data_IF_274671686900
#
_entry.id   IF_274671686900
#
_cell.length_a   1.000
_cell.length_b   1.000
_cell.length_c   1.000
_cell.angle_alpha   90.00
_cell.angle_beta   90.00
_cell.angle_gamma   90.00
#
_symmetry.space_group_name_H-M   'P 1'
#
loop_
_entity.id
_entity.type
_entity.pdbx_description
1 polymer ?
#
# COMPACT_ATOMS: atom_id res chain seq x y z
N UNK A 1 -30.36 -9.01 16.45
CA UNK A 1 -30.46 -8.08 16.04
C UNK A 1 -30.64 -7.58 14.41
N UNK A 2 -32.14 -7.68 14.12
CA UNK A 2 -32.26 -7.01 12.82
C UNK A 2 -31.75 -5.45 12.16
N UNK A 3 -30.74 -5.47 11.85
CA UNK A 3 -30.35 -3.93 10.97
C UNK A 3 -31.37 -4.48 9.62
N UNK A 4 -32.91 -3.24 9.72
CA UNK A 4 -33.42 -3.51 8.85
C UNK A 4 -33.49 -1.87 8.31
N UNK A 5 -32.57 -1.59 6.92
CA UNK A 5 -32.85 -0.57 6.58
C UNK A 5 -31.04 -0.49 6.18
N UNK A 6 -31.00 0.75 5.29
CA UNK A 6 -29.81 1.81 4.14
C UNK A 6 -29.11 2.59 5.77
N UNK A 7 -29.93 2.93 6.65
CA UNK A 7 -29.56 3.85 8.03
C UNK A 7 -28.91 2.74 8.95
N UNK A 8 -29.58 1.63 8.85
CA UNK A 8 -28.85 1.00 9.98
C UNK A 8 -27.39 0.30 9.43
N UNK A 9 -27.02 -0.01 8.32
CA UNK A 9 -25.62 0.14 8.14
C UNK A 9 -24.86 0.96 7.95
N UNK A 10 -25.01 2.42 7.67
CA UNK A 10 -24.35 3.06 8.02
C UNK A 10 -23.92 3.56 9.60
N UNK A 11 -25.05 3.03 10.44
CA UNK A 11 -25.00 3.30 12.03
C UNK A 11 -24.11 2.38 12.38
N UNK A 12 -24.09 1.06 12.03
CA UNK A 12 -23.44 0.18 12.52
C UNK A 12 -21.83 -0.15 12.06
N UNK A 13 -21.60 0.93 10.81
CA UNK A 13 -20.06 1.32 10.18
C UNK A 13 -19.56 2.04 11.12
N UNK A 14 -20.15 3.35 11.47
CA UNK A 14 -19.89 4.38 12.48
C UNK A 14 -19.52 3.74 14.02
N UNK A 15 -20.48 2.76 14.67
CA UNK A 15 -19.84 2.52 15.89
C UNK A 15 -19.44 1.41 16.24
N UNK A 16 -19.80 0.28 15.02
CA UNK A 16 -19.55 -1.35 15.16
C UNK A 16 -18.94 -1.75 13.98
N UNK A 17 -17.97 -1.24 13.20
CA UNK A 17 -17.16 -1.41 11.72
C UNK A 17 -16.97 -3.17 12.03
N UNK A 18 -16.86 -3.64 13.15
CA UNK A 18 -16.32 -4.80 13.34
C UNK A 18 -17.07 -6.20 12.83
N UNK A 19 -18.27 -5.41 13.20
CA UNK A 19 -19.41 -6.57 13.04
C UNK A 19 -20.27 -6.73 11.85
N UNK A 20 -19.66 -6.19 10.83
CA UNK A 20 -19.85 -5.84 9.84
C UNK A 20 -19.28 -7.37 8.34
N UNK A 21 -19.94 -7.83 7.92
CA UNK A 21 -19.38 -8.98 7.08
C UNK A 21 -18.30 -8.16 5.79
N UNK A 22 -18.89 -7.09 5.51
CA UNK A 22 -17.86 -6.37 4.67
C UNK A 22 -16.58 -6.00 5.17
N UNK A 23 -16.27 -5.49 6.36
CA UNK A 23 -15.21 -4.89 6.92
C UNK A 23 -13.99 -6.39 7.16
N UNK A 24 -15.03 -7.55 7.52
CA UNK A 24 -14.28 -9.09 7.20
C UNK A 24 -13.74 -9.39 5.97
N UNK A 25 -14.62 -9.36 5.06
CA UNK A 25 -14.13 -9.60 3.97
C UNK A 25 -12.92 -8.32 3.60
N UNK A 26 -12.95 -7.26 3.68
CA UNK A 26 -11.59 -6.53 3.29
C UNK A 26 -10.58 -6.83 4.30
N UNK A 27 -11.26 -7.14 5.33
CA UNK A 27 -9.69 -8.02 6.13
C UNK A 27 -9.07 -9.40 5.66
N UNK A 28 -10.10 -9.84 4.82
CA UNK A 28 -9.34 -11.04 4.67
C UNK A 28 -8.40 -10.94 3.38
N UNK A 29 -8.77 -9.76 2.68
CA UNK A 29 -8.68 -9.61 1.08
C UNK A 29 -6.76 -8.72 1.39
N UNK A 30 -6.68 -7.97 2.26
CA UNK A 30 -6.02 -6.89 3.37
C UNK A 30 -4.52 -8.09 3.71
N UNK A 31 -5.20 -9.23 4.50
CA UNK A 31 -4.72 -10.10 4.61
C UNK A 31 -3.73 -10.90 4.01
N UNK A 32 -4.65 -11.65 2.85
CA UNK A 32 -4.12 -12.35 1.99
C UNK A 32 -3.06 -11.75 0.53
N UNK A 33 -3.55 -10.79 0.29
CA UNK A 33 -2.99 -9.69 -0.56
C UNK A 33 -1.54 -9.11 0.46
N UNK A 34 -1.31 -8.81 1.24
CA UNK A 34 -0.35 -8.41 2.10
C UNK A 34 1.00 -9.71 2.55
N UNK A 35 0.46 -10.85 2.84
CA UNK A 35 1.13 -12.02 2.53
C UNK A 35 1.83 -12.20 0.75
N UNK A 36 1.31 -12.12 0.09
CA UNK A 36 1.37 -12.23 -1.20
C UNK A 36 2.10 -11.48 -1.55
N UNK A 37 1.86 -10.21 -1.26
CA UNK A 37 2.73 -9.14 -1.84
C UNK A 37 3.76 -8.63 -0.70
N UNK A 38 3.89 -8.96 0.06
CA UNK A 38 4.64 -8.29 1.72
C UNK A 38 6.39 -8.06 0.84
N UNK A 39 6.34 -9.19 0.25
CA UNK A 39 8.38 -9.24 -0.08
C UNK A 39 8.50 -8.39 -1.20
N UNK A 40 7.25 -8.36 -2.25
CA UNK A 40 7.65 -7.60 -3.36
C UNK A 40 7.05 -5.77 -3.35
N UNK A 41 6.60 -5.53 -2.43
CA UNK A 41 6.13 -4.38 -1.58
C UNK A 41 7.93 -3.45 -1.05
N UNK A 42 7.98 -4.33 -0.30
CA UNK A 42 9.26 -4.63 0.44
C UNK A 42 10.91 -4.16 -0.72
N UNK A 43 10.73 -5.06 -1.52
CA UNK A 43 11.73 -4.67 -2.93
C UNK A 43 11.31 -3.20 -3.02
N UNK A 44 10.29 -3.03 -3.71
CA UNK A 44 9.57 -1.99 -4.57
C UNK A 44 9.79 -0.49 -3.66
N UNK A 45 9.49 -0.49 -2.12
CA UNK A 45 9.87 0.69 -1.63
C UNK A 45 11.57 0.92 -1.38
N UNK A 46 12.11 -0.21 -1.12
CA UNK A 46 13.92 0.22 -0.78
C UNK A 46 14.52 0.88 -2.27
N UNK A 47 13.91 -0.16 -3.28
CA UNK A 47 14.40 0.26 -4.73
C UNK A 47 14.00 1.68 -4.90
N UNK A 48 12.78 2.19 -4.95
CA UNK A 48 12.16 3.58 -4.79
C UNK A 48 12.92 4.15 -4.24
N UNK A 49 13.49 4.42 -2.99
CA UNK A 49 14.09 5.06 -1.41
C UNK A 49 15.34 5.35 -2.30
N UNK A 50 15.94 4.37 -3.15
CA UNK A 50 17.19 4.58 -3.64
C UNK A 50 17.75 5.72 -5.03
N UNK A 51 17.04 5.38 -6.06
CA UNK A 51 16.34 5.66 -7.07
C UNK A 51 15.93 7.08 -6.95
N UNK A 52 15.21 7.31 -5.87
CA UNK A 52 15.18 8.73 -5.84
C UNK A 52 16.60 9.90 -6.21
N UNK A 53 17.45 9.49 -5.49
CA UNK A 53 18.93 9.47 -6.01
C UNK A 53 19.78 9.74 -7.24
N UNK A 54 19.12 9.17 -7.90
CA UNK A 54 19.74 8.00 -9.38
C UNK A 54 20.51 9.04 -9.70
N UNK A 55 20.63 10.57 -10.08
CA UNK A 55 21.35 11.23 -10.69
C UNK A 55 22.79 11.39 -10.17
N UNK A 56 22.52 11.60 -8.76
CA UNK A 56 23.83 12.09 -7.62
C UNK A 56 24.58 10.56 -7.50
N UNK A 57 23.69 9.49 -7.63
CA UNK A 57 24.19 8.12 -7.32
C UNK A 57 24.87 7.30 -8.65
N UNK A 58 24.25 7.36 -9.48
CA UNK A 58 24.73 6.59 -11.21
C UNK A 58 26.07 7.06 -11.72
N UNK A 59 26.83 8.44 -11.48
CA UNK A 59 27.81 8.34 -11.46
C UNK A 59 29.30 7.86 -10.95
N UNK A 60 28.85 7.35 -9.78
CA UNK A 60 29.70 6.64 -8.52
C UNK A 60 29.13 5.74 -8.35
N UNK A 61 28.17 4.72 -8.72
CA UNK A 61 27.94 3.80 -7.91
C UNK A 61 27.33 2.74 -9.38
N UNK A 62 26.95 3.24 -10.36
CA UNK A 62 26.16 2.46 -11.70
C UNK A 62 24.79 1.71 -10.89
N UNK A 63 24.03 2.57 -10.45
CA UNK A 63 22.75 2.23 -10.19
C UNK A 63 21.75 1.68 -11.20
N UNK A 64 21.77 1.80 -12.26
CA UNK A 64 21.03 1.64 -13.29
C UNK A 64 20.31 0.76 -13.55
N UNK A 65 21.22 -0.76 -12.84
CA UNK A 65 19.90 -1.97 -12.62
C UNK A 65 19.53 -2.21 -11.55
N UNK A 66 18.90 -1.28 -10.87
CA UNK A 66 18.35 -0.61 -9.40
C UNK A 66 17.31 0.06 -10.04
N UNK A 67 17.21 0.63 -11.34
CA UNK A 67 16.27 1.60 -11.95
C UNK A 67 15.29 0.80 -12.61
N UNK A 68 16.06 -0.81 -13.22
CA UNK A 68 15.57 -1.50 -14.16
C UNK A 68 14.93 -2.39 -13.07
N UNK A 69 15.36 -2.93 -11.87
CA UNK A 69 14.30 -3.81 -10.93
C UNK A 69 13.28 -2.46 -10.58
N UNK A 70 13.01 -1.78 -10.25
CA UNK A 70 11.92 -0.65 -10.01
C UNK A 70 11.08 -0.70 -10.86
N UNK A 71 11.60 -0.45 -11.99
CA UNK A 71 10.66 -0.08 -13.29
C UNK A 71 9.92 -1.42 -13.79
N UNK A 72 10.84 -2.40 -13.56
CA UNK A 72 10.74 -3.95 -14.88
C UNK A 72 10.96 -4.81 -14.34
N UNK A 73 11.50 -4.98 -12.67
CA UNK A 73 11.73 -6.27 -12.05
C UNK A 73 13.23 -6.99 -12.77
N UNK A 74 13.61 -6.22 -13.68
CA UNK A 74 14.96 -6.34 -14.61
C UNK A 74 14.51 -7.70 -16.11
N UNK A 75 13.04 -8.31 -15.89
CA UNK A 75 12.59 -8.59 -16.85
C UNK A 75 11.77 -7.80 -17.89
N UNK A 76 12.47 -6.61 -18.62
CA UNK A 76 12.14 -5.69 -19.76
C UNK A 76 10.28 -5.83 -19.61
N UNK A 77 9.36 -5.98 -21.29
CA UNK A 77 7.83 -6.61 -21.10
C UNK A 77 7.33 -7.21 -19.78
N UNK A 78 8.03 -8.29 -19.67
CA UNK A 78 7.15 -9.33 -19.04
C UNK A 78 7.16 -8.71 -17.39
N UNK A 79 8.35 -8.25 -16.83
CA UNK A 79 8.87 -7.79 -15.66
C UNK A 79 7.94 -6.50 -15.36
N UNK A 80 7.35 -5.57 -16.54
CA UNK A 80 6.47 -4.40 -16.34
C UNK A 80 5.46 -5.10 -16.42
N UNK A 81 4.66 -5.88 -17.27
CA UNK A 81 3.12 -6.05 -17.16
C UNK A 81 3.40 -7.46 -15.49
N UNK A 82 4.05 -7.66 -14.69
CA UNK A 82 4.18 -7.92 -13.12
C UNK A 82 4.35 -7.03 -12.61
N UNK A 83 4.76 -5.77 -12.41
CA UNK A 83 5.03 -4.95 -12.29
C UNK A 83 3.95 -4.11 -11.81
N UNK A 84 2.91 -4.24 -13.17
CA UNK A 84 1.92 -3.93 -12.92
C UNK A 84 0.79 -3.96 -12.18
N UNK A 85 0.89 -5.66 -11.97
CA UNK A 85 -0.20 -6.61 -11.56
C UNK A 85 0.19 -6.05 -9.96
N UNK A 86 1.55 -6.12 -9.79
CA UNK A 86 1.86 -5.65 -7.90
C UNK A 86 1.88 -4.13 -7.58
N UNK A 87 1.60 -3.57 -8.74
CA UNK A 87 0.74 -1.93 -8.44
C UNK A 87 -0.52 -1.56 -8.08
N UNK A 88 -1.26 -2.81 -9.00
CA UNK A 88 -2.99 -2.89 -8.84
C UNK A 88 -3.11 -3.50 -7.62
N UNK A 89 -2.01 -4.61 -6.96
CA UNK A 89 -2.44 -5.23 -5.88
C UNK A 89 -1.85 -4.15 -4.91
N UNK A 90 -0.82 -2.97 -4.70
CA UNK A 90 -0.50 -2.49 -3.75
C UNK A 90 -1.51 -1.35 -3.31
N UNK A 91 -1.88 -0.96 -4.18
CA UNK A 91 -3.59 -0.14 -4.39
C UNK A 91 -4.68 -0.76 -4.12
N UNK A 92 -4.76 -2.02 -4.06
CA UNK A 92 -5.65 -3.30 -3.18
C UNK A 92 -5.25 -3.08 -2.18
N UNK A 93 -4.53 -3.25 -1.61
CA UNK A 93 -3.77 -3.13 -0.09
C UNK A 93 -3.90 -1.93 0.68
N UNK A 94 -3.85 -1.10 -0.23
CA UNK A 94 -4.64 0.44 0.03
C UNK A 94 -5.39 0.68 0.31
N UNK A 95 -6.33 0.55 -0.38
CA UNK A 95 -7.69 1.01 -0.22
C UNK A 95 -8.75 0.08 0.84
N UNK A 96 -8.05 -1.69 0.96
CA UNK A 96 -8.65 -2.39 1.67
C UNK A 96 -7.92 -1.98 3.19
N UNK A 97 -6.67 -1.73 3.46
CA UNK A 97 -6.32 -0.95 4.69
C UNK A 97 -6.93 0.11 4.86
N UNK A 98 -7.33 1.25 4.67
CA UNK A 98 -8.46 2.50 4.59
C UNK A 98 -9.65 1.97 5.02
N UNK A 99 -10.25 0.92 4.82
CA UNK A 99 -11.38 0.36 4.85
C UNK A 99 -11.26 0.04 6.35
N UNK A 100 -10.57 -1.01 6.68
CA UNK A 100 -10.27 -1.67 7.95
C UNK A 100 -9.54 -1.05 8.78
N UNK A 101 -8.74 0.12 8.76
CA UNK A 101 -8.16 1.22 10.01
C UNK A 101 -9.45 2.02 10.75
N UNK A 102 -10.63 1.74 9.86
CA UNK A 102 -11.65 2.48 10.45
C UNK A 102 -12.05 1.69 11.74
N UNK A 103 -11.53 2.72 13.48
CA UNK A 103 -12.28 1.16 14.51
C UNK A 103 -13.29 1.79 15.09
N UNK A 104 -13.80 2.91 14.10
CA UNK A 104 -15.68 3.12 14.93
C UNK A 104 -15.15 4.73 15.51
N UNK A 105 -16.49 5.54 15.56
CA UNK A 105 -16.20 7.13 15.81
C UNK A 105 -15.77 7.31 17.38
N UNK A 106 -16.07 6.30 18.28
CA UNK A 106 -15.61 6.23 19.58
C UNK A 106 -14.04 6.13 19.79
N UNK A 107 -13.07 5.66 19.20
CA UNK A 107 -11.89 5.13 19.21
C UNK A 107 -10.17 5.60 17.98
N UNK A 108 -10.94 6.15 16.62
CA UNK A 108 -10.21 7.13 16.00
C UNK A 108 -8.85 7.38 16.35
N UNK A 109 -9.14 8.30 17.17
CA UNK A 109 -7.91 9.08 17.78
C UNK A 109 -7.09 7.95 18.44
N UNK A 110 -7.48 7.09 18.85
CA UNK A 110 -6.76 6.02 19.43
C UNK A 110 -5.56 5.24 18.53
N UNK A 111 -6.33 5.40 17.28
CA UNK A 111 -5.90 4.37 16.20
C UNK A 111 -4.65 5.61 15.60
N UNK A 112 -4.65 6.56 15.83
CA UNK A 112 -3.75 7.49 15.09
C UNK A 112 -2.18 7.32 15.71
N UNK A 113 -2.57 6.43 16.78
CA UNK A 113 -0.98 6.72 17.63
C UNK A 113 -1.03 4.90 18.04
N UNK A 114 0.62 5.29 18.41
CA UNK A 114 1.15 3.65 19.05
C UNK A 114 1.44 3.64 20.67
N UNK A 115 1.15 2.94 20.70
CA UNK A 115 2.13 3.19 22.52
C UNK A 115 3.31 2.12 22.78
N UNK A 116 4.30 2.76 23.24
CA UNK A 116 5.48 2.71 23.47
C UNK A 116 5.92 0.81 24.19
N UNK A 117 4.92 0.95 25.64
CA UNK A 117 5.11 -0.21 26.47
C UNK A 117 3.98 -1.11 26.56
N UNK A 118 4.14 -1.88 25.26
CA UNK A 118 3.36 -2.88 25.42
C UNK A 118 3.82 -3.92 24.41
N UNK A 119 3.33 -5.35 24.88
CA UNK A 119 3.82 -6.90 23.80
C UNK A 119 4.63 -6.25 22.38
N UNK A 120 5.58 -6.99 22.15
CA UNK A 120 5.99 -6.55 20.73
C UNK A 120 4.93 -7.04 19.46
N UNK A 121 3.89 -7.66 19.82
CA UNK A 121 2.87 -8.40 18.74
C UNK A 121 2.09 -6.72 18.64
N UNK A 122 1.90 -6.79 19.83
CA UNK A 122 0.46 -5.56 20.22
C UNK A 122 0.97 -4.14 19.30
N UNK A 123 2.17 -3.68 19.65
CA UNK A 123 3.32 -2.29 19.18
C UNK A 123 3.18 -2.49 17.63
N UNK A 124 3.55 -3.94 17.30
CA UNK A 124 3.93 -4.10 15.70
C UNK A 124 2.23 -3.80 15.13
N UNK A 125 1.40 -4.24 15.48
CA UNK A 125 -0.14 -4.09 14.84
C UNK A 125 -0.27 -2.28 14.72
N UNK A 126 -0.53 -1.60 16.40
CA UNK A 126 -0.41 -0.46 16.26
C UNK A 126 0.19 0.31 15.50
N UNK A 127 1.72 0.37 15.42
CA UNK A 127 2.57 0.93 14.65
C UNK A 127 2.29 0.76 13.03
N UNK A 128 1.77 -0.89 12.29
CA UNK A 128 1.62 -0.62 11.07
C UNK A 128 0.31 0.28 11.18
N UNK A 129 -0.84 0.12 11.83
CA UNK A 129 -1.90 0.77 12.05
C UNK A 129 -1.28 2.36 11.37
N UNK A 130 -1.08 2.72 12.72
CA UNK A 130 -1.15 4.54 12.82
C UNK A 130 -0.28 4.80 11.07
N UNK A 131 1.16 4.09 11.25
CA UNK A 131 2.23 4.69 10.12
C UNK A 131 1.06 4.43 8.55
N UNK A 132 0.37 3.02 8.53
CA UNK A 132 -0.70 3.09 7.24
C UNK A 132 -1.26 3.73 6.77
N UNK A 133 -2.17 4.67 8.14
CA UNK A 133 -3.00 5.57 7.78
C UNK A 133 -2.25 6.99 7.76
N UNK A 134 -1.33 7.08 8.32
CA UNK A 134 -0.61 9.13 7.83
C UNK A 134 0.35 8.19 6.49
N UNK A 135 0.78 6.94 6.10
CA UNK A 135 1.18 7.20 4.75
C UNK A 135 0.56 7.09 3.34
N UNK A 136 -1.10 6.89 3.78
CA UNK A 136 -1.94 6.11 2.83
C UNK A 136 -2.17 7.58 1.73
N UNK A 137 -2.32 8.72 1.51
CA UNK A 137 -2.26 9.26 0.77
C UNK A 137 -0.93 9.02 -0.61
N UNK A 138 0.28 8.67 -0.19
CA UNK A 138 1.49 8.86 -0.79
C UNK A 138 1.52 7.06 -1.43
N UNK A 139 0.81 6.26 -0.61
CA UNK A 139 1.12 4.82 -1.14
C UNK A 139 -0.29 4.55 -2.09
N UNK A 140 -1.41 5.06 -1.80
CA UNK A 140 -2.16 5.15 -2.80
C UNK A 140 -1.60 5.71 -4.00
N UNK A 141 -1.25 7.16 -4.10
CA UNK A 141 -0.74 7.76 -5.22
C UNK A 141 0.60 6.95 -5.82
N UNK A 142 1.52 6.19 -5.42
CA UNK A 142 2.31 5.47 -5.81
C UNK A 142 1.60 4.42 -6.27
N UNK A 143 0.87 3.40 -5.86
CA UNK A 143 -0.21 2.62 -6.15
C UNK A 143 -0.61 2.89 -7.35
N UNK A 144 -1.59 3.90 -7.84
CA UNK A 144 -2.06 4.20 -9.19
C UNK A 144 -1.01 5.04 -10.00
N UNK A 145 -0.05 5.67 -9.64
CA UNK A 145 1.01 6.03 -10.82
C UNK A 145 1.57 4.93 -11.04
N UNK A 146 1.82 3.95 -10.45
CA UNK A 146 2.94 2.31 -10.81
C UNK A 146 1.67 1.90 -11.74
N UNK A 147 0.58 1.83 -11.70
CA UNK A 147 -0.07 1.30 -12.41
C UNK A 147 -0.47 1.92 -13.98
N UNK A 148 -0.14 3.37 -13.61
CA UNK A 148 -0.09 3.98 -14.86
C UNK A 148 1.11 3.91 -15.90
N UNK A 149 2.55 3.64 -15.27
CA UNK A 149 3.82 3.38 -16.36
C UNK A 149 3.78 2.17 -16.35
N UNK A 150 3.16 1.39 -15.64
CA UNK A 150 3.02 -0.04 -16.54
C UNK A 150 2.21 -0.45 -17.78
N UNK A 151 0.58 0.50 -17.52
CA UNK A 151 0.06 0.24 -18.29
C UNK A 151 -0.58 1.67 -18.87
N UNK A 152 0.35 2.81 -19.77
CA UNK A 152 -0.10 3.94 -19.71
C UNK A 152 -1.75 4.38 -20.82
N UNK A 153 -2.23 3.29 -21.36
CA UNK A 153 -3.03 3.52 -22.36
C UNK A 153 -4.36 3.51 -22.05
N UNK A 154 -4.87 2.51 -20.98
CA UNK A 154 -6.51 2.52 -20.14
C UNK A 154 -6.23 4.32 -19.38
N UNK A 155 -5.27 4.95 -19.10
CA UNK A 155 -5.67 6.12 -18.73
C UNK A 155 -5.69 7.26 -19.32
N UNK A 156 -4.81 7.32 -20.56
CA UNK A 156 -5.21 7.88 -21.57
C UNK A 156 -6.13 7.85 -22.28
N UNK A 157 -6.43 6.19 -22.68
CA UNK A 157 -8.47 6.55 -23.13
C UNK A 157 -9.10 6.62 -22.25
N UNK A 158 -9.54 6.53 -21.02
CA UNK A 158 -9.95 7.31 -20.06
C UNK A 158 -10.00 8.81 -20.13
N UNK A 159 -8.87 9.37 -19.71
CA UNK A 159 -9.21 10.91 -20.14
C UNK A 159 -9.06 11.41 -21.12
N UNK A 160 -9.45 10.83 -22.67
CA UNK A 160 -9.73 11.26 -23.64
C UNK A 160 -11.39 11.11 -23.55
N UNK A 161 -11.90 10.60 -23.07
CA UNK A 161 -13.53 10.73 -22.64
C UNK A 161 -13.97 12.56 -22.19
N UNK A 162 -13.11 12.43 -21.40
CA UNK A 162 -13.35 13.88 -20.95
C UNK A 162 -12.57 15.44 -21.80
N UNK A 163 -11.41 15.13 -22.34
CA UNK A 163 -10.98 15.81 -23.30
C UNK A 163 -10.49 15.55 -24.39
N UNK A 164 -11.43 15.25 -26.00
CA UNK A 164 -10.52 14.12 -26.60
C UNK A 164 -9.82 15.04 -27.92
N UNK A 165 -9.08 16.30 -27.36
CA UNK A 165 -8.22 17.00 -28.07
C UNK A 165 -6.84 16.66 -28.05
N UNK A 166 -6.78 16.29 -26.87
CA UNK A 166 -5.32 16.00 -26.11
C UNK A 166 -4.97 14.90 -25.77
N UNK A 167 -4.44 14.37 -27.00
CA UNK A 167 -4.25 12.44 -26.37
C UNK A 167 -2.46 12.48 -26.52
N UNK A 168 -1.57 13.50 -26.91
CA UNK A 168 -0.03 13.25 -26.08
C UNK A 168 0.63 14.04 -25.63
N UNK A 169 -0.57 14.92 -24.85
CA UNK A 169 0.00 15.54 -23.65
C UNK A 169 -1.22 16.00 -22.63
N UNK A 170 -1.36 15.06 -21.54
CA UNK A 170 -1.73 15.18 -20.62
C UNK A 170 -1.87 15.75 -19.37
N UNK A 171 -2.01 17.29 -18.86
CA UNK A 171 -1.09 17.79 -17.61
C UNK A 171 -1.34 16.99 -16.27
N UNK A 172 -2.55 16.54 -16.20
CA UNK A 172 -2.74 15.58 -14.87
C UNK A 172 -1.96 13.96 -14.82
N UNK A 173 -1.88 13.68 -16.29
CA UNK A 173 -0.75 12.32 -15.94
C UNK A 173 0.75 13.10 -15.81
N UNK A 174 1.00 13.88 -16.87
CA UNK A 174 2.96 14.45 -16.54
C UNK A 174 2.92 14.51 -14.81
N UNK A 175 1.54 15.47 -14.41
CA UNK A 175 1.64 16.13 -12.28
C UNK A 175 1.74 14.88 -11.63
N UNK A 176 0.89 13.42 -12.06
CA UNK A 176 0.89 12.22 -11.30
C UNK A 176 2.24 11.43 -11.36
N UNK A 177 3.08 11.40 -12.82
CA UNK A 177 4.86 10.80 -13.19
C UNK A 177 5.48 11.83 -12.27
N UNK A 178 5.16 13.45 -12.24
CA UNK A 178 6.22 13.75 -11.67
C UNK A 178 5.81 13.72 -10.00
N UNK A 179 4.51 13.73 -9.67
CA UNK A 179 4.34 13.51 -7.94
C UNK A 179 4.64 11.61 -7.91
N UNK A 180 4.62 11.08 -8.56
CA UNK A 180 5.71 9.16 -8.21
C UNK A 180 7.05 9.59 -8.02
N UNK A 181 7.60 10.47 -9.07
CA UNK A 181 9.13 10.07 -8.84
C UNK A 181 9.34 11.07 -7.87
N UNK A 182 9.00 12.23 -7.41
CA UNK A 182 9.56 13.23 -6.34
C UNK A 182 10.10 14.24 -6.24
N UNK A 183 10.69 14.33 -7.77
CA UNK A 183 12.13 15.35 -7.95
C UNK A 183 11.56 16.46 -8.36
N UNK A 184 11.27 17.64 -6.90
CA UNK A 184 11.09 18.88 -7.18
C UNK A 184 12.04 19.63 -6.48
N UNK A 185 13.04 19.10 -5.65
CA UNK A 185 14.04 19.82 -5.06
C UNK A 185 14.44 18.75 -4.17
N UNK A 186 15.85 18.75 -3.34
CA UNK A 186 16.88 17.84 -2.23
C UNK A 186 15.56 17.73 -1.31
N UNK A 187 14.31 18.37 -0.70
CA UNK A 187 13.65 18.87 0.18
C UNK A 187 12.60 17.09 0.37
N UNK A 188 12.17 17.44 -1.02
CA UNK A 188 11.18 16.31 -1.72
C UNK A 188 11.88 14.84 -1.80
N UNK A 189 13.26 14.93 -2.56
CA UNK A 189 13.83 13.71 -2.55
C UNK A 189 13.95 13.15 -1.00
N UNK A 190 14.11 13.83 -0.11
CA UNK A 190 14.81 13.55 1.33
C UNK A 190 12.53 12.76 1.56
N UNK A 191 12.47 13.77 1.56
CA UNK A 191 10.67 12.94 1.98
C UNK A 191 10.12 12.23 1.28
N UNK A 192 10.80 11.83 0.29
CA UNK A 192 9.92 10.72 -0.56
C UNK A 192 11.07 9.51 -0.03
N UNK A 193 11.73 9.56 -0.21
CA UNK A 193 13.26 8.40 -0.17
C UNK A 193 12.48 7.64 1.93
N UNK A 194 12.41 8.93 2.04
CA UNK A 194 12.01 8.61 3.76
C UNK A 194 10.87 7.72 3.80
N UNK A 195 9.78 8.45 2.95
CA UNK A 195 8.51 7.98 3.14
C UNK A 195 8.12 6.31 2.50
N UNK A 196 9.20 5.86 1.40
CA UNK A 196 9.67 4.94 0.95
C UNK A 196 9.73 3.54 2.11
N UNK A 197 11.17 4.55 2.98
CA UNK A 197 11.34 3.35 3.73
C UNK A 197 10.83 3.17 4.95
N UNK A 198 9.93 4.11 5.29
CA UNK A 198 8.30 3.71 5.72
C UNK A 198 7.46 2.91 5.48
N UNK A 199 7.47 2.99 3.71
CA UNK A 199 6.80 1.98 3.61
C UNK A 199 7.03 0.44 3.42
N UNK A 200 8.91 0.46 3.71
CA UNK A 200 9.36 -0.90 3.74
C UNK A 200 9.26 -1.59 4.75
N UNK A 201 9.49 -0.53 6.23
CA UNK A 201 9.29 -1.11 7.09
C UNK A 201 7.42 -1.43 7.62
N UNK A 202 6.76 -0.44 6.84
CA UNK A 202 5.36 -0.97 6.99
C UNK A 202 4.95 -2.39 6.60
N UNK A 203 5.71 -2.55 5.31
CA UNK A 203 5.86 -4.05 4.62
C UNK A 203 6.20 -5.35 5.60
N UNK A 204 7.31 -4.96 6.45
CA UNK A 204 7.54 -6.26 7.11
C UNK A 204 6.81 -6.18 8.74
N UNK A 205 6.12 -5.08 9.44
CA UNK A 205 5.49 -4.92 10.31
C UNK A 205 4.17 -5.79 9.71
N UNK A 206 3.69 -5.60 8.47
CA UNK A 206 2.61 -6.15 8.25
C UNK A 206 2.78 -7.82 7.90
N UNK A 207 3.51 -8.33 7.26
CA UNK A 207 3.88 -9.31 6.96
C UNK A 207 4.18 -10.54 8.56
N UNK A 208 5.20 -9.71 9.54
CA UNK A 208 4.79 -10.08 10.88
C UNK A 208 3.94 -10.21 11.41
N UNK A 209 2.98 -9.23 11.29
CA UNK A 209 1.47 -9.37 12.17
C UNK A 209 1.27 -10.45 11.36
N UNK A 210 0.56 -10.79 10.40
CA UNK A 210 0.18 -12.15 9.65
C UNK A 210 0.68 -13.65 9.98
N UNK A 211 2.16 -13.71 10.04
CA UNK A 211 2.45 -14.75 10.81
C UNK A 211 2.15 -14.85 12.03
N UNK A 212 2.83 -13.95 12.92
CA UNK A 212 2.27 -13.85 14.07
C UNK A 212 0.80 -14.45 14.66
N UNK A 213 -0.12 -13.89 13.51
CA UNK A 213 -1.57 -14.38 13.83
C UNK A 213 -1.51 -15.91 12.99
N UNK A 214 -1.11 -16.03 12.13
CA UNK A 214 -0.97 -18.03 11.91
C UNK A 214 -0.52 -18.54 12.80
N UNK A 215 -0.03 -18.72 13.15
CA UNK A 215 1.10 -19.21 14.61
C UNK A 215 0.06 -18.92 15.65
N UNK A 216 -0.25 -18.46 16.02
CA UNK A 216 -1.13 -17.98 17.10
C UNK A 216 -2.22 -19.08 17.13
N UNK A 217 -3.21 -18.32 16.15
CA UNK A 217 -4.07 -19.45 15.42
C UNK A 217 -3.90 -20.79 15.60
N UNK A 218 -2.89 -21.42 15.04
CA UNK A 218 -2.83 -22.89 14.75
C UNK A 218 -2.85 -23.59 16.17
N UNK A 219 -1.63 -22.76 17.37
CA UNK A 219 -1.54 -23.22 18.47
C UNK A 219 -2.73 -23.55 19.56
N UNK A 220 -3.35 -22.58 19.16
CA UNK A 220 -4.80 -22.67 20.01
C UNK A 220 -6.10 -23.55 19.48
N UNK A 221 -5.98 -24.46 18.68
CA UNK A 221 -6.31 -25.49 18.03
C UNK A 221 -5.94 -26.55 18.25
N UNK A 222 -5.40 -27.48 18.82
CA UNK A 222 -4.76 -28.55 18.79
C UNK A 222 -5.31 -29.83 18.60
N UNK A 223 -6.71 -29.69 18.22
CA UNK A 223 -7.54 -30.93 17.64
C UNK A 223 -7.73 -30.93 16.44
N UNK A 224 -7.29 -29.90 15.57
CA UNK A 224 -7.29 -30.71 14.16
C UNK A 224 -5.78 -31.57 13.58
N UNK A 225 -5.20 -31.86 14.34
CA UNK A 225 -3.72 -32.98 14.10
C UNK A 225 -4.02 -34.32 14.04
N UNK A 226 -5.26 -34.81 14.18
CA UNK A 226 -5.36 -36.41 14.35
C UNK A 226 -6.35 -36.76 13.27
N UNK A 227 -7.03 -36.18 12.41
CA UNK A 227 -7.40 -36.27 11.47
C UNK A 227 -6.50 -36.15 9.63
#
# INVERSE_FOLDING_TARGET
VHWRGTTGIWQGWLQHPEKLWLHRLFFQIHYAAGIVLGFYVMVMSLSGSIIVYRNELTPRFGVEWLVRLHANLLFEKTGRFVNGIGAFGLTVLCLTGAVIWWPGIRNWRRSLTFKWNTRFARFSWDLHSAIGFWTFPFVLMWGISGIYFCYPEPFSSFLALFDPRDRFYDPALTGLAAAHIGRFGWLTEAVWSTLGLVLALLSISGVFVCCHRMIYRKSSNPNRQEE
#
